data_IF_283608765857
#
_entry.id   IF_283608765857
#
_cell.length_a   1.000
_cell.length_b   1.000
_cell.length_c   1.000
_cell.angle_alpha   90.00
_cell.angle_beta   90.00
_cell.angle_gamma   90.00
#
_symmetry.space_group_name_H-M   'P 1'
#
loop_
_entity.id
_entity.type
_entity.pdbx_description
1 polymer ?
#
# COMPACT_ATOMS: atom_id res chain seq x y z
N UNK A 1 12.01 4.91 10.12
CA UNK A 1 11.27 3.40 9.60
C UNK A 1 12.48 2.95 8.71
N UNK A 2 12.64 1.69 8.59
CA UNK A 2 13.22 0.90 7.53
C UNK A 2 12.17 0.43 6.13
N UNK A 3 12.59 0.28 5.55
CA UNK A 3 12.01 -0.41 4.29
C UNK A 3 11.11 -1.42 4.63
N UNK A 4 11.79 -2.27 5.22
CA UNK A 4 11.40 -3.98 5.49
C UNK A 4 10.14 -3.21 7.24
N UNK A 5 10.25 -2.23 7.27
CA UNK A 5 8.97 -1.90 8.54
C UNK A 5 7.79 -1.63 8.21
N UNK A 6 8.31 -0.73 7.03
CA UNK A 6 7.14 -0.32 5.77
C UNK A 6 6.21 -0.96 5.55
N UNK A 7 6.97 -2.07 4.71
CA UNK A 7 6.72 -3.51 4.31
C UNK A 7 5.78 -4.14 5.38
N UNK A 8 6.06 -4.02 6.35
CA UNK A 8 5.07 -5.00 7.53
C UNK A 8 3.95 -4.45 7.52
N UNK A 9 4.31 -3.03 7.78
CA UNK A 9 3.05 -2.49 8.25
C UNK A 9 2.19 -2.53 6.93
N UNK A 10 2.34 -1.84 5.85
CA UNK A 10 1.37 -1.87 5.20
C UNK A 10 1.17 -3.56 4.81
N UNK A 11 1.62 -4.21 4.85
CA UNK A 11 0.96 -5.60 5.01
C UNK A 11 -0.17 -5.89 5.86
N UNK A 12 -0.18 -5.35 6.99
CA UNK A 12 -1.15 -5.82 8.26
C UNK A 12 -1.84 -4.76 7.85
N UNK A 13 -1.77 -4.00 6.94
CA UNK A 13 -2.95 -2.51 6.84
C UNK A 13 -4.01 -3.52 5.90
N UNK A 14 -3.49 -3.94 4.60
CA UNK A 14 -3.58 -4.66 3.19
C UNK A 14 -4.22 -5.83 3.72
N UNK A 15 -4.02 -6.47 4.90
CA UNK A 15 -4.94 -7.71 5.18
C UNK A 15 -6.14 -7.37 5.98
N UNK A 16 -5.84 -6.15 7.02
CA UNK A 16 -6.63 -5.73 7.39
C UNK A 16 -7.93 -5.07 6.89
N UNK A 17 -7.90 -4.66 5.38
CA UNK A 17 -8.73 -3.85 4.91
C UNK A 17 -9.32 -4.74 3.50
N UNK A 18 -8.58 -5.67 3.21
CA UNK A 18 -8.78 -7.18 2.27
C UNK A 18 -8.22 -8.46 2.61
N UNK A 19 -8.74 -9.13 2.53
CA UNK A 19 -8.31 -10.69 3.09
C UNK A 19 -7.26 -11.11 1.71
N UNK A 20 -6.24 -10.56 1.88
CA UNK A 20 -5.49 -10.78 0.95
C UNK A 20 -4.03 -12.04 1.59
N UNK A 21 -3.80 -13.10 0.45
CA UNK A 21 -2.39 -14.26 0.94
C UNK A 21 -1.39 -13.40 0.74
N UNK A 22 -0.52 -13.75 1.74
CA UNK A 22 0.64 -13.58 2.22
C UNK A 22 1.85 -13.61 0.93
N UNK A 23 1.64 -14.95 0.06
CA UNK A 23 2.63 -14.88 -1.45
C UNK A 23 2.26 -13.75 -2.13
N UNK A 24 1.09 -12.85 -2.51
CA UNK A 24 0.20 -11.98 -2.80
C UNK A 24 0.83 -10.39 -2.40
N UNK A 25 1.80 -10.41 -1.29
CA UNK A 25 1.74 -9.24 -0.99
C UNK A 25 3.42 -8.82 -1.12
N UNK A 26 4.29 -8.98 -2.51
CA UNK A 26 5.54 -9.03 -2.94
C UNK A 26 5.48 -7.69 -3.68
N UNK A 27 6.60 -7.19 -3.50
CA UNK A 27 6.44 -5.51 -3.92
C UNK A 27 6.43 -5.57 -5.56
N UNK A 28 6.60 -7.08 -6.16
CA UNK A 28 6.76 -6.70 -7.86
C UNK A 28 5.19 -6.83 -7.84
N UNK A 29 4.02 -7.59 -7.25
CA UNK A 29 2.66 -7.99 -7.21
C UNK A 29 1.84 -7.10 -7.86
N UNK A 30 1.16 -7.17 -8.69
CA UNK A 30 0.14 -5.47 -9.51
C UNK A 30 -0.90 -6.08 -7.83
N UNK A 31 -1.54 -5.31 -7.70
CA UNK A 31 -2.61 -4.80 -6.84
C UNK A 31 -3.73 -5.78 -7.44
N UNK A 32 -3.92 -5.12 -8.96
CA UNK A 32 -5.13 -6.16 -9.44
C UNK A 32 -5.14 -7.38 -8.93
N UNK A 33 -3.90 -7.99 -9.11
CA UNK A 33 -3.33 -9.51 -8.82
C UNK A 33 -4.09 -10.10 -7.57
N UNK A 34 -4.02 -9.30 -6.53
CA UNK A 34 -4.12 -9.44 -5.69
C UNK A 34 -5.48 -9.40 -5.07
N UNK A 35 -6.03 -9.18 -6.10
CA UNK A 35 -7.34 -8.83 -6.05
C UNK A 35 -8.07 -7.22 -5.33
N UNK A 36 -7.33 -6.42 -5.32
CA UNK A 36 -7.45 -5.08 -4.94
C UNK A 36 -7.59 -4.21 -6.25
N UNK A 37 -9.09 -3.81 -6.47
CA UNK A 37 -9.52 -2.75 -7.10
C UNK A 37 -9.08 -1.45 -6.81
N UNK A 38 -9.72 -0.39 -7.57
CA UNK A 38 -9.63 1.20 -7.44
C UNK A 38 -10.11 1.39 -5.87
N UNK A 39 -11.33 1.08 -5.39
CA UNK A 39 -12.14 1.41 -4.71
C UNK A 39 -11.32 0.62 -2.83
N UNK A 40 -10.74 -0.71 -3.13
CA UNK A 40 -9.74 -1.20 -2.27
C UNK A 40 -8.90 -0.20 -2.04
N UNK A 41 -8.12 0.06 -3.34
CA UNK A 41 -6.92 0.69 -3.12
C UNK A 41 -6.93 2.11 -2.41
N UNK A 42 -8.12 2.94 -2.72
CA UNK A 42 -8.74 4.16 -2.12
C UNK A 42 -8.10 4.16 -0.87
N UNK A 43 -9.06 2.84 -0.06
CA UNK A 43 -9.39 2.56 1.44
C UNK A 43 -8.05 2.12 2.14
N UNK A 44 -7.19 1.19 1.51
CA UNK A 44 -5.77 1.47 1.73
C UNK A 44 -5.16 2.57 2.29
N UNK A 45 -5.63 3.69 0.89
CA UNK A 45 -4.39 4.82 1.08
C UNK A 45 -5.16 5.80 2.17
N UNK A 46 -6.15 5.92 2.43
CA UNK A 46 -6.89 6.60 3.69
C UNK A 46 -6.05 5.83 4.74
N UNK A 47 -5.88 4.37 4.85
CA UNK A 47 -5.55 3.97 6.42
C UNK A 47 -4.48 4.22 6.23
N UNK A 48 -3.63 4.39 5.41
CA UNK A 48 -2.16 4.49 5.28
C UNK A 48 -1.70 5.96 5.46
N UNK A 49 -2.20 6.71 5.44
CA UNK A 49 -2.29 8.27 5.33
C UNK A 49 -2.65 8.60 7.05
N UNK A 50 -3.34 7.62 7.28
CA UNK A 50 -3.61 7.55 9.04
C UNK A 50 -2.80 7.03 9.61
N UNK A 51 -2.21 6.02 9.33
CA UNK A 51 -1.19 4.94 9.96
C UNK A 51 0.10 5.74 10.21
N UNK A 52 0.72 6.83 9.22
CA UNK A 52 2.19 7.02 9.23
C UNK A 52 1.65 8.66 9.31
N UNK A 53 1.19 9.19 9.35
CA UNK A 53 0.68 10.72 9.29
C UNK A 53 1.54 11.25 8.04
N UNK A 54 0.81 10.73 7.16
CA UNK A 54 0.96 11.42 5.61
C UNK A 54 -0.05 11.60 4.81
N UNK A 55 0.20 12.51 4.04
CA UNK A 55 -0.20 12.91 3.02
C UNK A 55 -0.24 12.46 1.70
N UNK A 56 -1.13 11.30 0.84
CA UNK A 56 -0.45 11.40 -0.61
C UNK A 56 -1.28 11.94 -1.70
N UNK A 57 -0.09 12.65 -2.37
CA UNK A 57 -1.40 13.41 -3.72
C UNK A 57 -1.73 12.49 -4.17
N UNK A 58 -2.81 13.12 -5.22
CA UNK A 58 -3.47 12.49 -6.10
C UNK A 58 -2.61 11.91 -7.30
N UNK A 59 -1.61 12.40 -7.44
CA UNK A 59 -0.79 12.45 -8.63
C UNK A 59 0.07 11.11 -8.62
N UNK A 60 0.98 10.98 -7.12
CA UNK A 60 1.54 9.60 -6.59
C UNK A 60 0.23 8.57 -6.74
N UNK A 61 -0.49 8.77 -5.96
CA UNK A 61 -1.50 7.69 -5.74
C UNK A 61 -1.98 7.04 -7.06
N UNK A 62 -2.24 8.22 -8.44
CA UNK A 62 -2.85 7.14 -9.37
C UNK A 62 -1.44 6.27 -10.35
N UNK A 63 -0.47 6.60 -9.80
CA UNK A 63 1.00 6.28 -10.69
C UNK A 63 1.26 4.72 -9.97
N UNK A 64 0.31 4.52 -8.39
CA UNK A 64 0.27 3.06 -7.66
C UNK A 64 -0.22 1.87 -8.69
N UNK A 65 1.21 0.83 -8.66
CA UNK A 65 0.22 -0.21 -9.63
C UNK A 65 0.66 -1.40 -8.87
N UNK A 66 1.45 -1.30 -7.80
CA UNK A 66 2.08 -2.77 -7.21
C UNK A 66 1.89 -2.29 -6.16
N UNK A 67 2.45 -3.88 -5.10
CA UNK A 67 2.59 -3.00 -3.34
C UNK A 67 3.49 -2.78 -3.28
N UNK A 68 5.06 -2.49 -4.79
CA UNK A 68 6.21 -1.82 -4.35
C UNK A 68 6.17 -0.42 -4.41
N UNK A 69 5.15 -0.12 -5.37
CA UNK A 69 4.49 1.18 -5.74
C UNK A 69 4.09 1.99 -4.25
N UNK A 70 3.91 1.17 -3.43
CA UNK A 70 2.92 2.18 -2.39
C UNK A 70 3.60 2.62 -1.31
N UNK A 71 4.98 1.23 -1.44
CA UNK A 71 5.99 1.34 -0.01
C UNK A 71 6.79 2.37 -0.80
N UNK A 72 7.20 2.61 -1.62
CA UNK A 72 7.93 3.60 -2.89
C UNK A 72 7.47 4.99 -2.26
N UNK A 73 5.60 5.15 -1.72
CA UNK A 73 5.45 6.29 -2.33
C UNK A 73 5.59 6.42 -0.23
N UNK A 74 5.52 5.26 0.24
CA UNK A 74 5.45 6.12 1.84
C UNK A 74 6.87 6.19 2.18
N UNK A 75 7.54 5.98 1.95
CA UNK A 75 9.72 5.92 2.23
C UNK A 75 9.65 7.60 1.48
N UNK A 76 8.92 7.89 0.23
CA UNK A 76 8.84 9.00 0.10
C UNK A 76 8.40 10.04 0.72
N UNK A 77 7.49 10.06 1.24
CA UNK A 77 6.61 10.83 2.61
C UNK A 77 6.78 11.02 3.91
N UNK A 78 7.87 10.01 4.67
CA UNK A 78 7.74 9.84 6.05
C UNK A 78 9.08 10.68 6.27
#
# INVERSE_FOLDING_TARGET
MTRAEIQEKLAEIVRKEKNVADDKLTPETPLADAGIDSLDALTILFAIEEEFHISIPDDRARAIRTFGDMVDSIEALI
#
